data_IF_823139793452
#
_entry.id   IF_823139793452
#
_cell.length_a   1.000
_cell.length_b   1.000
_cell.length_c   1.000
_cell.angle_alpha   90.00
_cell.angle_beta   90.00
_cell.angle_gamma   90.00
#
_symmetry.space_group_name_H-M   'P 1'
#
loop_
_entity.id
_entity.type
_entity.pdbx_description
1 polymer ?
#
# COMPACT_ATOMS: atom_id res chain seq x y z
N UNK A 1 27.79 -3.13 -10.91
CA UNK A 1 26.07 -2.51 -11.65
C UNK A 1 25.26 -3.47 -11.90
N UNK A 2 25.02 -4.70 -12.68
CA UNK A 2 24.50 -5.47 -12.70
C UNK A 2 23.60 -6.27 -11.79
N UNK A 3 24.47 -7.10 -10.75
CA UNK A 3 23.95 -7.17 -9.82
C UNK A 3 23.05 -6.83 -9.11
N UNK A 4 23.34 -5.12 -8.53
CA UNK A 4 22.70 -4.81 -7.67
C UNK A 4 21.16 -4.16 -8.39
N UNK A 5 21.32 -4.27 -9.74
CA UNK A 5 20.08 -4.00 -10.57
C UNK A 5 19.43 -5.40 -10.72
N UNK A 6 19.59 -6.41 -10.51
CA UNK A 6 19.20 -7.37 -10.81
C UNK A 6 18.42 -7.86 -9.27
N UNK A 7 18.88 -7.40 -8.41
CA UNK A 7 18.99 -7.55 -6.28
C UNK A 7 17.66 -6.72 -6.62
N UNK A 8 17.54 -5.28 -6.75
CA UNK A 8 16.52 -4.45 -6.95
C UNK A 8 15.24 -4.98 -7.43
N UNK A 9 15.43 -5.46 -8.94
CA UNK A 9 14.74 -6.50 -9.72
C UNK A 9 13.65 -7.08 -8.88
N UNK A 10 14.71 -8.09 -8.39
CA UNK A 10 13.99 -9.70 -7.63
C UNK A 10 13.17 -8.78 -6.28
N UNK A 11 13.84 -7.71 -5.58
CA UNK A 11 12.86 -7.41 -4.73
C UNK A 11 12.03 -6.58 -4.89
N UNK A 12 11.60 -6.05 -6.05
CA UNK A 12 10.95 -5.53 -6.41
C UNK A 12 9.40 -6.01 -6.47
N UNK A 13 10.18 -7.41 -7.32
CA UNK A 13 9.01 -8.36 -7.87
C UNK A 13 8.47 -9.49 -6.71
N UNK A 14 9.22 -9.41 -5.59
CA UNK A 14 8.53 -10.23 -4.22
C UNK A 14 7.65 -9.29 -3.76
N UNK A 15 8.45 -7.87 -3.53
CA UNK A 15 7.23 -7.02 -2.64
C UNK A 15 5.50 -7.11 -3.65
N UNK A 16 5.96 -6.48 -4.92
CA UNK A 16 4.34 -6.90 -5.86
C UNK A 16 3.81 -8.37 -5.70
N UNK A 17 4.44 -9.37 -5.62
CA UNK A 17 4.22 -10.77 -5.62
C UNK A 17 3.16 -10.59 -3.99
N UNK A 18 4.30 -10.26 -3.22
CA UNK A 18 3.51 -10.57 -1.86
C UNK A 18 2.30 -9.48 -1.70
N UNK A 19 1.47 -8.90 -2.41
CA UNK A 19 0.70 -7.80 -2.66
C UNK A 19 -0.73 -8.83 -2.42
N UNK A 20 -0.60 -9.70 -3.28
CA UNK A 20 -1.22 -10.70 -3.56
C UNK A 20 -1.72 -11.47 -2.27
N UNK A 21 -0.90 -11.79 -1.60
CA UNK A 21 -1.06 -12.82 -0.59
C UNK A 21 -0.87 -11.78 0.83
N UNK A 22 -2.00 -11.32 1.36
CA UNK A 22 -2.09 -10.26 2.72
C UNK A 22 -2.48 -11.11 4.00
N UNK A 23 -1.74 -11.44 4.50
CA UNK A 23 -2.23 -12.36 5.93
C UNK A 23 -2.72 -11.59 6.47
N UNK A 24 -2.32 -10.16 7.01
CA UNK A 24 -1.99 -9.74 8.51
C UNK A 24 -2.79 -8.18 8.17
N UNK A 25 -2.99 -7.50 7.08
CA UNK A 25 -3.91 -6.75 6.93
C UNK A 25 -5.23 -6.34 7.32
N UNK A 26 -5.82 -7.56 6.85
CA UNK A 26 -7.52 -7.95 7.17
C UNK A 26 -7.82 -8.28 8.62
N UNK A 27 -6.92 -8.12 9.78
CA UNK A 27 -7.15 -7.88 10.83
C UNK A 27 -7.22 -6.87 11.27
N UNK A 28 -6.23 -5.74 10.49
CA UNK A 28 -6.42 -4.07 11.32
C UNK A 28 -8.01 -3.64 10.68
N UNK A 29 -8.58 -4.43 9.82
CA UNK A 29 -9.86 -4.14 9.50
C UNK A 29 -11.13 -4.51 10.16
N UNK A 30 -10.82 -5.75 10.96
CA UNK A 30 -12.12 -6.43 11.64
C UNK A 30 -12.47 -5.82 13.09
N UNK A 31 -13.50 -6.56 13.51
CA UNK A 31 -14.32 -5.81 14.59
C UNK A 31 -13.72 -5.91 16.56
N UNK A 32 -12.53 -6.92 15.93
CA UNK A 32 -11.94 -7.14 17.33
C UNK A 32 -11.01 -6.02 17.96
N UNK A 33 -11.12 -4.68 17.17
CA UNK A 33 -10.13 -3.74 17.29
C UNK A 33 -10.97 -2.77 17.56
N UNK A 34 -11.62 -2.14 18.10
CA UNK A 34 -12.15 -0.70 18.39
C UNK A 34 -11.12 0.04 18.78
N UNK A 35 -9.57 -0.27 19.05
CA UNK A 35 -8.53 0.31 19.12
C UNK A 35 -8.15 0.87 17.60
N UNK A 36 -8.47 0.12 16.31
CA UNK A 36 -7.98 0.79 15.38
C UNK A 36 -8.60 1.69 14.34
N UNK A 37 -7.91 2.77 13.74
CA UNK A 37 -8.27 3.53 13.59
C UNK A 37 -9.02 3.18 11.70
N UNK A 38 -8.52 1.65 11.47
CA UNK A 38 -9.20 1.33 10.50
C UNK A 38 -10.13 -0.09 10.52
N UNK A 39 -10.69 0.04 11.63
CA UNK A 39 -12.15 -0.44 11.55
C UNK A 39 -13.18 -0.49 11.35
N UNK A 40 -13.55 -1.69 10.58
CA UNK A 40 -14.99 -1.24 9.92
C UNK A 40 -16.06 -1.52 10.87
N UNK A 41 -16.91 -1.01 11.01
CA UNK A 41 -18.06 -0.94 12.08
C UNK A 41 -18.67 -2.12 11.28
N UNK A 42 -19.14 -3.03 12.45
CA UNK A 42 -20.49 -4.14 12.39
C UNK A 42 -21.69 -4.32 12.21
N UNK A 43 -21.88 -2.96 11.89
CA UNK A 43 -23.57 -2.53 11.54
C UNK A 43 -23.67 -2.73 9.80
N UNK A 44 -24.60 -3.20 9.27
CA UNK A 44 -24.93 -3.58 8.33
C UNK A 44 -25.10 -2.05 7.02
N UNK A 45 -24.44 -1.75 6.23
CA UNK A 45 -24.73 -0.18 5.47
C UNK A 45 -25.80 -0.74 4.37
N UNK A 46 -26.70 0.30 4.16
CA UNK A 46 -27.96 0.10 3.24
C UNK A 46 -27.36 1.22 1.67
N UNK A 47 -27.15 -0.12 0.77
CA UNK A 47 -26.75 0.60 -0.49
C UNK A 47 -27.49 0.18 -1.61
N UNK A 48 -27.68 1.07 -2.58
CA UNK A 48 -29.55 1.15 -3.18
C UNK A 48 -30.40 0.15 -2.79
N UNK A 49 -30.67 0.34 -1.52
CA UNK A 49 -31.43 -0.43 -1.16
C UNK A 49 -31.14 -1.42 0.04
N UNK A 50 -30.46 -2.41 -0.89
CA UNK A 50 -29.96 -3.46 -0.11
C UNK A 50 -28.89 -3.20 1.42
N UNK A 51 -28.94 -4.30 1.98
CA UNK A 51 -28.50 -4.25 3.51
C UNK A 51 -26.97 -4.81 3.06
N UNK A 52 -25.74 -4.74 2.73
CA UNK A 52 -24.39 -5.11 2.92
C UNK A 52 -23.98 -5.05 3.97
N UNK A 53 -23.10 -6.44 4.23
CA UNK A 53 -22.78 -6.51 5.36
C UNK A 53 -21.26 -6.21 5.21
N UNK A 54 -19.65 -5.63 6.05
CA UNK A 54 -19.37 -5.26 5.69
C UNK A 54 -17.86 -5.86 6.22
N UNK A 55 -17.49 -7.28 5.47
CA UNK A 55 -16.59 -8.38 5.81
C UNK A 55 -15.21 -7.13 6.02
N UNK A 56 -14.22 -7.77 6.86
CA UNK A 56 -13.33 -7.92 6.83
C UNK A 56 -12.21 -7.75 5.62
N UNK A 57 -11.41 -6.86 5.62
CA UNK A 57 -10.29 -6.90 3.68
C UNK A 57 -9.44 -6.38 3.91
N UNK A 58 -8.27 -6.75 2.71
CA UNK A 58 -6.81 -7.18 3.33
C UNK A 58 -6.51 -5.36 2.49
N UNK A 59 -6.11 -4.38 3.02
CA UNK A 59 -5.34 -3.23 2.99
C UNK A 59 -4.16 -3.00 2.21
N UNK A 60 -3.20 -4.00 2.39
CA UNK A 60 -1.96 -3.59 2.05
C UNK A 60 -1.99 -3.61 0.30
N UNK A 61 -2.79 -4.42 -0.82
CA UNK A 61 -3.03 -3.70 -1.95
C UNK A 61 -3.23 -2.47 -2.32
N UNK A 62 -4.73 -1.70 -1.70
CA UNK A 62 -5.03 -0.44 -1.60
C UNK A 62 -3.65 0.75 -1.33
N UNK A 63 -3.19 0.00 -0.17
CA UNK A 63 -2.20 1.28 0.57
C UNK A 63 -1.01 1.23 -0.49
N UNK A 64 -0.33 0.19 -1.41
CA UNK A 64 0.65 0.14 -1.94
C UNK A 64 0.48 1.40 -3.29
N UNK A 65 -0.58 0.39 -4.27
CA UNK A 65 -1.36 1.17 -5.49
C UNK A 65 -1.60 2.73 -4.90
N UNK A 66 -2.73 3.15 -3.96
CA UNK A 66 -3.03 4.22 -4.09
C UNK A 66 -2.41 5.35 -2.91
N UNK A 67 -2.00 4.94 -1.99
CA UNK A 67 -0.54 5.74 -0.97
C UNK A 67 0.43 5.63 -0.98
N UNK A 68 1.23 4.90 -1.41
CA UNK A 68 2.78 4.54 -1.53
C UNK A 68 3.14 5.43 -3.01
N UNK A 69 2.64 4.38 -3.96
CA UNK A 69 3.11 4.97 -5.47
C UNK A 69 2.85 6.32 -5.32
N UNK A 70 1.81 6.82 -5.26
CA UNK A 70 1.04 8.27 -5.63
C UNK A 70 2.69 9.21 -4.73
N UNK A 71 2.85 8.99 -3.34
CA UNK A 71 3.68 9.62 -2.63
C UNK A 71 4.95 9.49 -2.55
N UNK A 72 5.24 8.42 -3.11
CA UNK A 72 6.98 8.68 -4.08
C UNK A 72 7.59 9.35 -4.69
N UNK A 73 7.11 10.08 -6.07
CA UNK A 73 7.64 10.84 -6.29
C UNK A 73 7.71 12.72 -5.39
N UNK A 74 6.68 12.74 -4.21
CA UNK A 74 6.71 13.66 -3.41
C UNK A 74 7.74 13.44 -2.27
N UNK A 75 7.89 12.46 -2.21
CA UNK A 75 9.20 12.08 -0.91
C UNK A 75 10.26 12.49 -1.89
N UNK A 76 10.96 12.32 -2.90
CA UNK A 76 11.95 12.14 -3.96
C UNK A 76 12.23 13.75 -4.13
N UNK A 77 11.16 14.44 -4.11
CA UNK A 77 11.48 15.85 -3.99
C UNK A 77 11.52 16.32 -2.86
N UNK A 78 10.94 16.26 -1.65
CA UNK A 78 10.93 16.98 -0.38
C UNK A 78 12.09 16.43 0.33
N UNK A 79 12.66 15.50 -0.08
CA UNK A 79 14.10 14.95 0.82
C UNK A 79 15.48 14.73 0.39
N UNK A 80 14.92 13.82 -1.50
CA UNK A 80 15.91 13.60 -2.36
C UNK A 80 16.68 14.75 -3.22
N UNK A 81 16.30 15.57 -3.27
CA UNK A 81 15.89 16.29 -4.87
C UNK A 81 17.48 16.88 -4.96
N UNK A 82 18.04 16.79 -4.48
CA UNK A 82 20.02 17.07 -4.69
C UNK A 82 20.54 15.54 -5.07
N UNK A 83 20.25 14.60 -4.34
CA UNK A 83 20.65 12.88 -4.73
C UNK A 83 19.58 12.65 -5.83
N UNK A 84 18.93 13.17 -6.30
CA UNK A 84 17.54 12.38 -7.64
C UNK A 84 18.19 13.20 -8.38
N UNK A 85 18.76 14.33 -8.67
CA UNK A 85 19.91 15.01 -9.86
C UNK A 85 21.08 14.41 -9.90
N UNK A 86 21.54 14.18 -8.93
CA UNK A 86 23.13 13.25 -9.31
C UNK A 86 22.50 12.04 -9.99
N UNK A 87 21.61 11.06 -9.69
CA UNK A 87 21.05 9.71 -10.10
C UNK A 87 20.73 10.02 -11.65
N UNK A 88 19.88 10.89 -11.80
CA UNK A 88 18.94 10.84 -12.69
C UNK A 88 19.56 12.53 -13.69
N UNK A 89 20.99 12.78 -14.33
CA UNK A 89 21.01 13.99 -14.93
C UNK A 89 20.15 14.14 -15.76
N UNK A 90 19.34 15.31 -16.06
CA UNK A 90 18.57 16.11 -17.13
C UNK A 90 19.98 16.68 -17.97
N UNK A 91 20.32 15.91 -18.92
CA UNK A 91 21.36 16.63 -19.94
C UNK A 91 20.21 17.58 -20.35
#
# INVERSE_FOLDING_TARGET
>A
MLYVRSLLLVAWLTLIMSLFWDPYSAGLTGPVKETSPFSVAHHAVIVQGVELRVEPYALGTRVFWTIVIPIMPLFLIVFGYEAWRRVCPLS
#
